data_IF_035252922881
#
_entry.id   IF_035252922881
#
_cell.length_a   1.000
_cell.length_b   1.000
_cell.length_c   1.000
_cell.angle_alpha   90.00
_cell.angle_beta   90.00
_cell.angle_gamma   90.00
#
_symmetry.space_group_name_H-M   'P 1'
#
loop_
_entity.id
_entity.type
_entity.pdbx_description
1 polymer ?
#
# COMPACT_ATOMS: atom_id res chain seq x y z
N UNK A 1 11.65 0.87 5.41
CA UNK A 1 11.34 -0.50 6.03
C UNK A 1 9.83 -0.28 6.97
N UNK A 2 10.56 0.34 7.99
CA UNK A 2 9.37 0.49 8.71
C UNK A 2 8.21 1.26 8.87
N UNK A 3 8.10 1.73 7.66
CA UNK A 3 7.14 2.86 7.36
C UNK A 3 5.98 2.14 6.71
N UNK A 4 6.63 1.02 5.22
CA UNK A 4 5.81 0.03 4.75
C UNK A 4 5.00 -1.10 6.18
N UNK A 5 5.56 -1.63 6.62
CA UNK A 5 5.13 -2.26 8.07
C UNK A 5 3.85 -1.85 8.82
N UNK A 6 4.20 -0.33 9.25
CA UNK A 6 3.50 0.53 9.73
C UNK A 6 2.05 0.85 9.06
N UNK A 7 2.03 0.84 7.67
CA UNK A 7 0.99 1.27 6.85
C UNK A 7 0.38 -0.45 6.42
N UNK A 8 0.58 -0.75 6.53
CA UNK A 8 0.11 -2.33 6.25
C UNK A 8 -0.63 -2.96 7.44
N UNK A 9 0.08 -2.74 8.61
CA UNK A 9 -0.57 -3.57 9.64
C UNK A 9 -1.92 -2.31 10.05
N UNK A 10 -1.46 -1.19 9.90
CA UNK A 10 -3.18 -0.36 9.87
C UNK A 10 -4.00 -0.96 8.88
N UNK A 11 -3.77 -0.93 7.56
CA UNK A 11 -5.02 -1.21 7.05
C UNK A 11 -5.65 -2.32 7.33
N UNK A 12 -4.39 -3.29 7.88
CA UNK A 12 -5.32 -5.00 7.98
C UNK A 12 -6.15 -4.84 9.13
N UNK A 13 -5.84 -4.25 10.21
CA UNK A 13 -6.67 -4.08 11.12
C UNK A 13 -7.93 -3.50 11.18
N UNK A 14 -7.80 -2.62 9.69
CA UNK A 14 -9.18 -2.10 9.16
C UNK A 14 -9.64 -3.10 8.50
N UNK A 15 -9.43 -3.90 7.38
CA UNK A 15 -9.82 -5.04 6.89
C UNK A 15 -10.20 -6.23 7.79
N UNK A 16 -9.87 -6.22 9.08
CA UNK A 16 -10.20 -7.65 9.99
C UNK A 16 -11.36 -7.47 10.46
N UNK A 17 -12.35 -5.94 10.58
CA UNK A 17 -13.45 -5.26 11.04
C UNK A 17 -14.63 -6.70 10.40
N UNK A 18 -15.13 -7.39 11.14
CA UNK A 18 -16.56 -8.03 10.16
C UNK A 18 -17.59 -7.51 9.79
N UNK A 19 -18.21 -7.28 8.62
CA UNK A 19 -18.72 -6.98 7.86
C UNK A 19 -20.42 -7.23 8.00
N UNK A 20 -21.35 -6.57 8.91
CA UNK A 20 -22.37 -6.49 9.37
C UNK A 20 -23.40 -5.43 8.64
N UNK A 21 -23.31 -4.64 7.87
CA UNK A 21 -24.16 -3.64 6.65
C UNK A 21 -23.35 -3.02 5.88
N UNK A 22 -24.25 -2.77 5.49
CA UNK A 22 -23.68 -2.35 3.93
C UNK A 22 -23.01 -1.21 4.05
N UNK A 23 -23.00 -0.43 5.09
CA UNK A 23 -21.96 0.67 5.45
C UNK A 23 -20.49 0.54 5.91
N UNK A 24 -20.51 -1.07 6.62
CA UNK A 24 -19.63 -1.66 6.46
C UNK A 24 -18.66 -1.80 4.94
N UNK A 25 -19.49 -2.22 4.22
CA UNK A 25 -19.21 -2.60 2.87
C UNK A 25 -18.14 -1.31 2.06
N UNK A 26 -19.36 -0.71 2.59
CA UNK A 26 -18.73 1.31 1.49
C UNK A 26 -17.18 1.32 2.47
N UNK A 27 -17.06 1.13 3.51
CA UNK A 27 -15.76 1.47 4.48
C UNK A 27 -14.82 0.73 4.08
N UNK A 28 -14.79 -0.43 3.60
CA UNK A 28 -14.24 -1.28 3.21
C UNK A 28 -13.63 -1.17 2.15
N UNK A 29 -14.61 -1.09 0.90
CA UNK A 29 -14.40 -0.54 -0.27
C UNK A 29 -13.47 0.99 -0.32
N UNK A 30 -13.72 1.61 0.18
CA UNK A 30 -13.03 2.72 0.33
C UNK A 30 -11.61 3.11 0.79
N UNK A 31 -11.50 1.82 1.70
CA UNK A 31 -10.24 1.50 2.46
C UNK A 31 -9.47 1.11 1.17
N UNK A 32 -9.68 0.00 0.58
CA UNK A 32 -9.34 -0.68 -0.74
C UNK A 32 -8.42 0.12 -1.85
N UNK A 33 -9.37 1.06 -1.75
CA UNK A 33 -9.34 2.36 -2.66
C UNK A 33 -8.58 2.66 -2.61
N UNK A 34 -7.84 2.85 -0.94
CA UNK A 34 -6.83 3.51 -0.77
C UNK A 34 -5.29 3.07 -0.74
N UNK A 35 -5.62 1.86 -0.61
CA UNK A 35 -4.75 1.09 -0.98
C UNK A 35 -4.24 0.99 -2.17
N UNK A 36 -4.54 0.73 -3.12
CA UNK A 36 -4.76 0.76 -4.97
C UNK A 36 -3.94 2.16 -5.26
N UNK A 37 -4.33 3.69 -4.87
CA UNK A 37 -4.25 4.54 -4.91
C UNK A 37 -2.19 4.71 -4.03
N UNK A 38 -2.59 3.98 -2.87
CA UNK A 38 -0.74 3.99 -1.99
C UNK A 38 0.06 3.31 -3.08
N UNK A 39 -0.48 2.25 -3.31
CA UNK A 39 0.64 1.19 -4.44
C UNK A 39 1.05 2.11 -5.10
N UNK A 40 -0.02 2.83 -6.42
CA UNK A 40 0.65 3.19 -7.18
C UNK A 40 1.66 4.26 -6.80
N UNK A 41 1.50 5.38 -5.98
CA UNK A 41 2.37 6.26 -5.53
C UNK A 41 3.55 5.33 -5.13
N UNK A 42 3.97 4.36 -4.35
CA UNK A 42 5.01 3.48 -3.75
C UNK A 42 5.75 3.09 -5.12
N UNK A 43 4.79 2.87 -6.14
CA UNK A 43 5.28 1.95 -7.26
C UNK A 43 6.36 3.77 -8.11
N UNK A 44 5.71 5.10 -8.02
CA UNK A 44 6.22 6.24 -8.98
C UNK A 44 7.25 6.14 -7.73
N UNK A 45 8.25 5.90 -6.82
CA UNK A 45 9.05 6.25 -5.56
C UNK A 45 9.96 5.39 -5.52
N UNK A 46 10.15 3.78 -6.87
CA UNK A 46 10.99 2.90 -7.10
C UNK A 46 11.56 3.12 -8.10
N UNK A 47 10.90 3.82 -8.90
CA UNK A 47 11.66 3.94 -10.16
C UNK A 47 13.26 5.17 -9.84
N UNK A 48 13.64 5.94 -9.07
CA UNK A 48 15.11 5.81 -8.71
C UNK A 48 15.93 4.83 -8.10
N UNK A 49 15.40 3.80 -7.47
CA UNK A 49 15.94 2.87 -7.00
C UNK A 49 16.29 1.99 -8.29
N UNK A 50 15.31 1.85 -8.85
CA UNK A 50 16.12 1.06 -9.92
C UNK A 50 16.98 1.46 -10.68
N UNK A 51 17.14 2.51 -11.19
CA UNK A 51 18.32 2.82 -12.18
C UNK A 51 19.57 2.96 -11.06
N UNK A 52 19.88 3.17 -9.86
CA UNK A 52 20.70 2.97 -8.75
C UNK A 52 21.16 1.33 -9.10
N UNK A 53 19.91 0.72 -8.90
CA UNK A 53 20.45 -0.78 -8.75
C UNK A 53 21.10 -1.36 -10.30
N UNK A 54 20.44 -0.75 -11.32
CA UNK A 54 20.97 -0.72 -12.72
C UNK A 54 22.26 -0.39 -12.87
N UNK A 55 22.63 0.97 -12.68
CA UNK A 55 23.87 1.50 -12.28
C UNK A 55 25.15 1.00 -11.70
N UNK A 56 24.87 0.48 -10.15
CA UNK A 56 25.46 0.02 -9.40
C UNK A 56 25.53 -1.69 -9.84
N UNK A 57 25.22 -2.54 -10.65
CA UNK A 57 25.31 -3.72 -10.96
C UNK A 57 26.23 -3.78 -12.40
N UNK A 58 25.95 -2.46 -13.61
CA UNK A 58 26.71 -2.40 -14.37
C UNK A 58 27.92 -1.95 -14.22
N UNK A 59 28.47 -1.81 -13.30
CA UNK A 59 30.13 -0.81 -12.84
C UNK A 59 30.84 -2.57 -12.16
#
# INVERSE_FOLDING_TARGET
>A
MDYVYAVINEMERKLERTIRDLDDVRLIMDTLKKIREQEVDMELKIDPIDVIIYTHTCC
#
